data_IF_451494393339
#
_entry.id   IF_451494393339
#
_cell.length_a   1.000
_cell.length_b   1.000
_cell.length_c   1.000
_cell.angle_alpha   90.00
_cell.angle_beta   90.00
_cell.angle_gamma   90.00
#
_symmetry.space_group_name_H-M   'P 1'
#
loop_
_entity.id
_entity.type
_entity.pdbx_description
1 polymer ?
#
# COMPACT_ATOMS: atom_id res chain seq x y z
N UNK A 1 -10.48 10.44 -1.89
CA UNK A 1 -9.62 9.50 -1.18
C UNK A 1 -10.69 8.84 0.15
N UNK A 2 -10.93 7.61 0.29
CA UNK A 2 -12.12 7.08 1.09
C UNK A 2 -11.34 6.82 2.74
N UNK A 3 -12.33 6.95 3.15
CA UNK A 3 -12.02 7.40 4.89
C UNK A 3 -11.19 5.92 5.51
N UNK A 4 -11.13 4.75 5.16
CA UNK A 4 -10.71 3.53 5.28
C UNK A 4 -8.91 3.43 5.45
N UNK A 5 -8.28 4.40 4.28
CA UNK A 5 -6.70 4.52 4.25
C UNK A 5 -6.22 5.20 5.56
N UNK A 6 -7.11 6.27 5.35
CA UNK A 6 -6.86 7.53 6.82
C UNK A 6 -7.16 6.77 8.05
N UNK A 7 -7.73 5.53 8.21
CA UNK A 7 -7.64 5.06 9.86
C UNK A 7 -6.96 3.81 10.04
N UNK A 8 -5.79 3.61 9.35
CA UNK A 8 -4.73 2.84 9.54
C UNK A 8 -3.88 2.67 10.60
N UNK A 9 -4.18 2.21 11.67
CA UNK A 9 -3.19 2.94 12.91
C UNK A 9 -1.89 2.65 12.22
N UNK A 10 -1.02 3.67 13.12
CA UNK A 10 0.19 3.36 12.55
C UNK A 10 0.72 3.93 11.07
N UNK A 11 -0.07 3.90 10.26
CA UNK A 11 0.43 4.66 8.66
C UNK A 11 0.92 5.76 8.59
N UNK A 12 2.54 6.06 8.56
CA UNK A 12 3.43 7.12 8.59
C UNK A 12 3.05 7.34 7.21
N UNK A 13 2.41 6.35 5.77
CA UNK A 13 2.57 6.98 4.60
C UNK A 13 2.06 6.21 3.61
N UNK A 14 1.27 6.73 2.65
CA UNK A 14 1.03 5.81 1.44
C UNK A 14 1.29 6.82 -0.01
N UNK A 15 1.98 6.17 -0.27
CA UNK A 15 2.19 6.78 -1.57
C UNK A 15 2.13 6.07 -2.84
N UNK A 16 1.57 6.25 -4.25
CA UNK A 16 1.23 5.82 -5.62
C UNK A 16 2.78 6.28 -6.16
N UNK A 17 3.57 5.69 -6.96
CA UNK A 17 4.28 5.91 -8.16
C UNK A 17 3.94 4.60 -9.51
N UNK A 18 4.57 5.59 -10.47
CA UNK A 18 4.51 4.60 -11.64
C UNK A 18 5.95 3.86 -11.83
N UNK A 19 5.99 2.78 -11.84
CA UNK A 19 7.22 1.93 -12.20
C UNK A 19 8.55 2.57 -13.33
N UNK A 20 9.46 2.76 -13.34
CA UNK A 20 10.72 3.56 -13.80
C UNK A 20 10.63 2.50 -15.16
N UNK A 21 10.64 1.47 -15.13
CA UNK A 21 11.16 0.21 -15.80
C UNK A 21 9.76 -0.64 -16.61
N UNK A 22 7.96 -0.04 -15.80
CA UNK A 22 7.29 -0.67 -16.68
C UNK A 22 5.88 1.10 -16.65
N UNK A 23 5.93 1.28 -17.69
CA UNK A 23 5.19 2.18 -17.86
C UNK A 23 3.75 1.81 -17.50
N UNK A 24 3.26 0.87 -17.72
CA UNK A 24 1.61 0.21 -17.21
C UNK A 24 2.08 -0.33 -15.86
N UNK A 25 2.64 0.07 -15.02
CA UNK A 25 2.42 -0.49 -13.61
C UNK A 25 2.77 0.74 -12.50
N UNK A 26 1.68 0.63 -11.88
CA UNK A 26 1.77 1.81 -10.59
C UNK A 26 2.09 0.92 -9.47
N UNK A 27 3.21 1.20 -8.88
CA UNK A 27 3.52 0.71 -7.04
C UNK A 27 3.01 1.46 -6.03
N UNK A 28 2.25 0.77 -5.15
CA UNK A 28 1.65 1.30 -3.74
C UNK A 28 2.89 1.37 -2.83
N UNK A 29 3.45 2.08 -1.98
CA UNK A 29 4.70 1.87 -0.64
C UNK A 29 3.43 2.20 0.55
N UNK A 30 3.24 1.45 0.90
CA UNK A 30 3.38 1.55 2.73
C UNK A 30 4.23 1.30 3.49
N UNK A 31 4.26 2.39 4.64
CA UNK A 31 5.42 2.74 5.15
C UNK A 31 4.08 2.73 6.59
N UNK A 32 4.68 1.87 7.22
CA UNK A 32 3.86 1.71 8.99
C UNK A 32 5.05 1.59 10.05
N UNK A 33 4.47 2.13 11.51
CA UNK A 33 5.42 2.63 12.52
C UNK A 33 5.60 1.33 13.20
N UNK A 34 5.33 -0.07 12.61
CA UNK A 34 5.45 -1.51 13.42
C UNK A 34 5.16 -2.36 12.13
N UNK A 35 5.61 -3.97 12.58
CA UNK A 35 5.15 -4.87 11.47
C UNK A 35 3.75 -5.78 11.52
N UNK A 36 2.95 -5.39 12.43
CA UNK A 36 1.49 -5.73 12.84
C UNK A 36 0.83 -5.18 11.83
N UNK A 37 1.55 -3.90 11.28
CA UNK A 37 0.18 -3.45 10.83
C UNK A 37 -0.05 -3.54 8.84
N UNK A 38 1.17 -4.22 8.42
CA UNK A 38 0.79 -3.99 7.17
C UNK A 38 0.00 -5.91 7.02
N UNK A 39 -0.16 -6.80 7.55
CA UNK A 39 -0.78 -7.82 7.32
C UNK A 39 -2.15 -7.22 8.19
N UNK A 40 -2.46 -6.65 8.33
CA UNK A 40 -3.92 -6.01 9.07
C UNK A 40 -4.92 -5.74 7.59
N UNK A 41 -4.61 -4.54 7.04
CA UNK A 41 -4.91 -4.06 5.79
C UNK A 41 -5.17 -4.59 4.49
N UNK A 42 -4.49 -5.91 4.14
CA UNK A 42 -5.22 -6.79 3.16
C UNK A 42 -6.22 -7.86 3.71
N UNK A 43 -6.52 -8.08 5.15
CA UNK A 43 -7.27 -8.83 5.51
C UNK A 43 -8.19 -7.77 6.51
N UNK A 44 -8.29 -6.77 6.11
CA UNK A 44 -9.72 -6.09 6.10
C UNK A 44 -10.96 -6.57 5.58
N UNK A 45 -12.14 -7.28 6.34
CA UNK A 45 -13.44 -7.20 5.64
C UNK A 45 -13.50 -6.74 4.05
N UNK A 46 -13.46 -4.95 4.41
CA UNK A 46 -14.03 -4.33 3.05
C UNK A 46 -12.60 -4.85 1.96
N UNK A 47 -11.45 -5.04 1.86
CA UNK A 47 -10.23 -5.46 1.22
C UNK A 47 -10.67 -6.39 -0.58
N UNK A 48 -11.66 -7.44 0.13
CA UNK A 48 -12.06 -7.96 -1.10
C UNK A 48 -12.90 -7.57 -2.11
N UNK A 49 -14.00 -6.98 -1.25
CA UNK A 49 -15.05 -6.00 -2.04
C UNK A 49 -14.15 -5.16 -3.00
N UNK A 50 -12.93 -4.20 -2.16
CA UNK A 50 -12.11 -3.36 -3.38
C UNK A 50 -11.37 -4.11 -4.23
N UNK A 51 -10.78 -5.03 -4.29
CA UNK A 51 -9.77 -5.75 -4.95
C UNK A 51 -11.31 -6.35 -6.36
N UNK A 52 -12.54 -6.56 -6.05
CA UNK A 52 -13.04 -6.88 -7.10
C UNK A 52 -13.51 -5.69 -7.68
N UNK A 53 -13.70 -4.82 -7.09
CA UNK A 53 -14.28 -3.25 -7.88
C UNK A 53 -12.70 -2.85 -9.08
N UNK A 54 -11.93 -3.12 -8.11
CA UNK A 54 -10.69 -2.53 -8.78
C UNK A 54 -9.92 -3.73 -9.86
N UNK A 55 -10.98 -4.81 -10.22
CA UNK A 55 -10.05 -6.04 -11.02
C UNK A 55 -10.29 -5.60 -12.25
N UNK A 56 -11.45 -4.87 -12.85
CA UNK A 56 -12.06 -4.37 -14.09
C UNK A 56 -10.56 -3.70 -14.96
N UNK A 57 -9.57 -2.55 -13.96
CA UNK A 57 -8.95 -1.62 -14.28
C UNK A 57 -7.96 -2.07 -14.46
N UNK A 58 -7.70 -3.29 -13.99
CA UNK A 58 -6.27 -4.04 -13.87
C UNK A 58 -6.07 -4.85 -14.62
N UNK A 59 -4.58 -5.17 -15.45
CA UNK A 59 -4.63 -6.16 -16.46
C UNK A 59 -3.99 -7.17 -15.61
N UNK A 60 -4.18 -7.56 -14.04
CA UNK A 60 -3.71 -8.85 -13.38
C UNK A 60 -4.03 -8.80 -11.90
N UNK A 61 -4.06 -9.67 -11.16
CA UNK A 61 -4.39 -9.27 -9.36
C UNK A 61 -2.99 -8.12 -9.36
N UNK A 62 -2.77 -7.90 -8.15
CA UNK A 62 -2.11 -7.21 -7.93
C UNK A 62 -1.30 -8.06 -6.77
N UNK A 63 0.22 -7.74 -6.64
CA UNK A 63 1.58 -8.15 -6.05
C UNK A 63 1.47 -7.83 -4.74
N UNK A 64 1.58 -8.56 -3.51
CA UNK A 64 2.00 -8.26 -2.52
C UNK A 64 3.09 -8.71 -1.79
N UNK A 65 3.77 -7.68 -1.33
CA UNK A 65 5.43 -8.02 -1.13
C UNK A 65 5.90 -6.79 0.58
N UNK A 66 6.29 -7.13 0.97
CA UNK A 66 6.70 -6.53 2.45
C UNK A 66 8.06 -6.73 2.48
N UNK A 67 8.51 -5.01 3.09
CA UNK A 67 9.95 -5.21 2.66
C UNK A 67 10.16 -4.37 4.78
N UNK A 68 11.34 -5.12 4.91
CA UNK A 68 11.51 -4.70 6.47
C UNK A 68 12.60 -3.85 6.35
N UNK A 69 12.68 -1.94 6.31
CA UNK A 69 13.43 -1.01 6.30
C UNK A 69 14.52 -1.26 7.31
N UNK A 70 15.73 -1.06 6.82
CA UNK A 70 17.22 -1.38 7.50
C UNK A 70 17.64 0.01 8.09
N UNK A 71 17.34 1.40 7.23
CA UNK A 71 17.56 2.62 7.36
C UNK A 71 16.84 3.22 6.57
N UNK A 72 16.32 4.36 7.44
CA UNK A 72 15.24 5.53 7.05
C UNK A 72 15.99 6.46 7.12
N UNK A 73 16.34 7.76 6.32
CA UNK A 73 16.63 8.68 6.44
C UNK A 73 15.79 10.28 7.03
N UNK A 74 15.74 10.52 8.32
CA UNK A 74 15.28 11.20 8.61
C UNK A 74 15.28 13.00 8.09
N UNK A 75 14.09 13.48 7.17
CA UNK A 75 14.32 15.12 7.11
C UNK A 75 13.96 15.74 8.52
N UNK A 76 15.04 16.87 8.23
CA UNK A 76 14.99 18.00 8.85
C UNK A 76 13.40 18.61 8.18
N UNK A 77 12.22 18.79 8.79
CA UNK A 77 11.17 19.84 8.04
C UNK A 77 11.85 21.38 8.28
#
# INVERSE_FOLDING_TARGET
>A
MRSYIERADGQIAYVYGFDDTDPDAIVAYQLFTGEAATDDFVKQPWFKAYEQETAALLAGPSEFRTITPQWIKRGTA
#
